data_IF_279698867366
#
_entry.id   IF_279698867366
#
_cell.length_a   1.000
_cell.length_b   1.000
_cell.length_c   1.000
_cell.angle_alpha   90.00
_cell.angle_beta   90.00
_cell.angle_gamma   90.00
#
_symmetry.space_group_name_H-M   'P 1'
#
loop_
_entity.id
_entity.type
_entity.pdbx_description
1 polymer ?
#
# COMPACT_ATOMS: atom_id res chain seq x y z
N UNK A 1 16.39 2.73 -8.84
CA UNK A 1 15.56 1.57 -9.71
C UNK A 1 14.31 1.56 -9.02
N UNK A 2 14.12 1.88 -7.97
CA UNK A 2 12.68 1.70 -7.24
C UNK A 2 12.74 3.17 -6.22
N UNK A 3 14.03 2.91 -5.89
CA UNK A 3 14.33 4.01 -4.53
C UNK A 3 15.31 5.07 -6.02
N UNK A 4 15.58 6.33 -5.53
CA UNK A 4 16.72 7.26 -6.45
C UNK A 4 17.92 7.49 -5.50
N UNK A 5 17.75 7.44 -4.43
CA UNK A 5 19.04 7.34 -3.41
C UNK A 5 19.61 6.00 -2.86
N UNK A 6 20.40 5.80 -3.06
CA UNK A 6 21.05 4.22 -1.89
C UNK A 6 20.88 4.28 -0.39
N UNK A 7 21.14 5.54 0.13
CA UNK A 7 20.80 5.55 1.50
C UNK A 7 18.86 6.05 1.95
N UNK A 8 18.35 5.46 0.84
CA UNK A 8 16.72 5.45 1.30
C UNK A 8 16.80 3.99 1.44
N UNK A 9 15.32 3.83 2.69
CA UNK A 9 15.48 2.36 2.78
C UNK A 9 13.93 2.57 2.23
N UNK A 10 13.26 0.81 2.56
CA UNK A 10 12.11 1.01 2.01
C UNK A 10 11.08 -0.02 3.08
N UNK A 11 10.03 -0.44 3.00
CA UNK A 11 9.18 -1.45 3.88
C UNK A 11 9.48 -2.54 2.84
N UNK A 12 9.96 -2.91 1.77
CA UNK A 12 10.64 -4.19 1.48
C UNK A 12 12.08 -4.40 2.17
N UNK A 13 13.20 -3.37 2.18
CA UNK A 13 14.25 -4.14 2.90
C UNK A 13 13.56 -3.91 4.56
N UNK A 14 12.92 -3.46 5.36
CA UNK A 14 12.20 -4.13 6.36
C UNK A 14 12.13 -4.95 6.46
N UNK A 15 11.20 -5.49 5.85
CA UNK A 15 10.64 -6.78 5.13
C UNK A 15 11.28 -8.15 5.32
N UNK A 16 12.53 -8.04 4.58
CA UNK A 16 13.61 -8.93 4.43
C UNK A 16 14.57 -8.82 5.52
N UNK A 17 14.42 -7.76 6.13
CA UNK A 17 14.93 -7.93 8.13
C UNK A 17 14.41 -7.99 8.64
N UNK A 18 13.19 -8.38 8.91
CA UNK A 18 11.91 -9.52 9.39
C UNK A 18 12.87 -10.86 8.86
N UNK A 19 12.44 -11.13 7.42
CA UNK A 19 12.98 -12.55 7.18
C UNK A 19 14.07 -13.20 7.81
N UNK A 20 14.89 -12.34 7.27
CA UNK A 20 16.52 -12.51 7.70
C UNK A 20 16.60 -13.33 9.15
N UNK A 21 15.87 -12.28 10.15
CA UNK A 21 15.68 -12.33 11.55
C UNK A 21 15.05 -13.62 12.29
N UNK A 22 14.16 -14.02 11.82
CA UNK A 22 13.77 -15.05 11.99
C UNK A 22 14.71 -15.91 11.39
N UNK A 23 15.09 -16.37 10.15
CA UNK A 23 16.34 -17.15 10.04
C UNK A 23 16.74 -17.40 10.89
N UNK A 24 17.86 -16.38 11.05
CA UNK A 24 18.81 -16.14 11.80
C UNK A 24 18.64 -17.00 13.35
N UNK A 25 16.80 -16.58 14.07
CA UNK A 25 16.78 -17.10 15.47
C UNK A 25 16.83 -18.96 15.05
N UNK A 26 16.03 -19.26 14.43
CA UNK A 26 15.91 -20.78 13.82
C UNK A 26 17.40 -21.24 13.33
N UNK A 27 18.55 -20.62 12.66
CA UNK A 27 19.52 -20.96 12.83
C UNK A 27 20.10 -20.95 14.22
N UNK A 28 20.25 -20.23 15.34
CA UNK A 28 20.72 -20.14 16.49
C UNK A 28 20.04 -21.08 17.01
N UNK A 29 18.77 -21.16 17.08
CA UNK A 29 18.17 -22.22 17.93
C UNK A 29 18.70 -23.61 17.54
N UNK A 30 18.82 -24.00 16.18
CA UNK A 30 19.30 -25.30 15.62
C UNK A 30 20.91 -25.62 15.73
N UNK A 31 21.70 -24.62 16.32
CA UNK A 31 23.45 -24.90 16.00
C UNK A 31 23.83 -24.53 17.28
N UNK A 32 23.11 -23.86 18.28
CA UNK A 32 23.31 -23.15 19.74
C UNK A 32 24.48 -22.21 19.46
N UNK A 33 24.81 -21.96 18.19
CA UNK A 33 25.13 -20.25 17.82
C UNK A 33 24.47 -19.40 17.10
N UNK A 34 24.84 -18.07 17.75
CA UNK A 34 24.54 -16.86 18.18
C UNK A 34 23.66 -16.56 18.83
N UNK A 35 23.03 -14.78 18.46
CA UNK A 35 22.06 -14.44 19.37
C UNK A 35 20.75 -15.04 18.87
N UNK A 36 19.24 -14.70 19.71
CA UNK A 36 17.96 -14.96 19.92
C UNK A 36 17.10 -13.94 20.24
N UNK A 37 15.95 -13.94 19.55
CA UNK A 37 15.37 -12.99 20.07
C UNK A 37 15.93 -11.98 18.86
N UNK A 38 16.42 -12.00 17.90
CA UNK A 38 16.60 -11.14 16.85
C UNK A 38 15.55 -10.70 16.17
N UNK A 39 14.55 -11.70 15.79
CA UNK A 39 13.02 -11.36 15.18
C UNK A 39 12.43 -10.13 15.63
N UNK A 40 12.43 -9.89 17.59
CA UNK A 40 11.75 -8.76 17.81
C UNK A 40 12.57 -7.84 17.80
N UNK A 41 13.62 -7.53 17.89
CA UNK A 41 14.90 -6.26 17.13
C UNK A 41 14.69 -5.95 15.72
N UNK A 42 14.32 -6.97 14.68
CA UNK A 42 13.98 -6.33 13.19
C UNK A 42 12.48 -6.04 13.67
N UNK A 43 11.07 -6.60 14.01
CA UNK A 43 10.17 -6.05 13.82
C UNK A 43 10.14 -4.75 14.25
N UNK A 44 10.70 -4.39 15.84
CA UNK A 44 10.83 -2.99 16.45
C UNK A 44 11.73 -1.69 15.42
N UNK A 45 12.57 -2.22 14.81
CA UNK A 45 13.54 -1.65 13.76
C UNK A 45 11.78 -1.48 12.37
N UNK A 46 11.32 -2.35 12.05
CA UNK A 46 10.70 -2.19 11.13
C UNK A 46 9.39 -1.22 11.81
N UNK A 47 9.43 -1.58 12.24
CA UNK A 47 7.92 -0.24 13.14
C UNK A 47 8.83 1.06 12.57
N UNK A 48 9.69 1.61 12.78
CA UNK A 48 9.95 3.49 12.46
C UNK A 48 9.77 3.05 11.03
N UNK A 49 9.31 2.27 9.87
CA UNK A 49 8.57 2.44 8.67
C UNK A 49 6.99 2.71 8.74
N UNK A 50 6.54 2.22 10.28
CA UNK A 50 5.40 2.96 10.28
C UNK A 50 5.26 4.34 10.88
N UNK A 51 4.05 5.33 9.97
CA UNK A 51 4.01 6.26 10.28
C UNK A 51 3.31 6.77 11.86
N UNK A 52 3.49 7.67 12.30
CA UNK A 52 3.23 8.75 13.87
C UNK A 52 2.50 9.74 13.74
N UNK A 53 2.79 10.59 12.14
CA UNK A 53 1.95 11.56 11.78
C UNK A 53 0.33 11.23 11.36
N UNK A 54 -0.35 10.41 12.03
CA UNK A 54 -1.44 10.49 11.39
C UNK A 54 -2.94 10.67 12.27
N UNK A 55 -2.35 12.32 12.08
CA UNK A 55 -3.90 12.86 12.50
C UNK A 55 -4.93 13.27 12.49
N UNK A 56 -5.87 12.59 13.20
CA UNK A 56 -7.27 12.52 13.15
C UNK A 56 -8.23 11.46 12.33
N UNK A 57 -6.84 10.17 12.10
CA UNK A 57 -7.40 9.25 11.36
C UNK A 57 -8.52 8.31 11.98
N UNK A 58 -8.06 8.11 13.12
CA UNK A 58 -9.55 7.21 13.81
C UNK A 58 -10.24 7.64 14.76
N UNK A 59 -10.01 8.93 14.19
CA UNK A 59 -11.24 10.08 14.87
C UNK A 59 -12.20 10.30 14.06
N UNK A 60 -11.95 10.61 12.50
CA UNK A 60 -12.73 10.61 11.34
C UNK A 60 -14.43 9.97 11.29
N UNK A 61 -15.15 10.10 11.03
CA UNK A 61 -16.13 9.37 11.23
C UNK A 61 -16.44 8.10 10.50
N UNK A 62 -15.31 8.73 9.02
CA UNK A 62 -15.40 8.19 7.98
C UNK A 62 -13.76 8.60 7.31
N UNK A 63 -13.77 7.67 5.94
CA UNK A 63 -12.52 8.50 5.19
C UNK A 63 -13.16 8.16 4.07
N UNK A 64 -12.69 9.48 3.48
CA UNK A 64 -13.30 9.20 1.78
C UNK A 64 -12.27 9.82 0.51
N UNK A 65 -12.27 9.63 -0.66
CA UNK A 65 -11.65 9.98 -1.67
C UNK A 65 -12.52 10.67 -2.14
N UNK A 66 -12.14 12.02 -3.53
CA UNK A 66 -12.53 12.50 -4.53
C UNK A 66 -11.72 11.64 -5.58
N UNK A 67 -12.08 11.45 -6.50
CA UNK A 67 -11.79 10.61 -7.52
C UNK A 67 -10.93 11.80 -8.58
N UNK A 68 -9.43 11.57 -8.64
CA UNK A 68 -8.58 11.95 -9.61
C UNK A 68 -8.14 11.19 -10.85
N UNK A 69 -8.25 11.14 -12.36
CA UNK A 69 -7.93 9.59 -13.09
C UNK A 69 -6.42 10.36 -13.24
N UNK A 70 -5.51 8.59 -13.21
CA UNK A 70 -4.55 8.60 -13.63
C UNK A 70 -4.49 8.83 -14.88
N UNK A 71 -2.79 9.33 -15.61
CA UNK A 71 -2.28 9.69 -17.02
C UNK A 71 -1.32 8.94 -17.08
N UNK A 72 -1.43 8.77 -18.61
CA UNK A 72 0.04 8.12 -19.44
C UNK A 72 1.28 8.83 -19.47
N UNK A 73 1.34 9.81 -19.43
CA UNK A 73 2.87 10.67 -19.36
C UNK A 73 2.87 11.70 -18.01
N UNK A 74 3.90 12.13 -17.83
CA UNK A 74 4.40 13.01 -16.44
C UNK A 74 3.80 14.78 -16.61
N UNK A 75 3.62 14.90 -17.87
CA UNK A 75 4.19 16.14 -18.50
C UNK A 75 2.53 16.40 -18.80
N UNK A 76 1.24 15.47 -18.52
CA UNK A 76 0.09 15.84 -18.86
C UNK A 76 -0.68 16.25 -17.63
N UNK A 77 -0.43 17.72 -17.31
CA UNK A 77 -0.43 18.19 -15.79
C UNK A 77 -1.42 19.74 -15.81
N UNK A 78 -1.96 20.35 -16.80
CA UNK A 78 -2.10 22.15 -16.06
C UNK A 78 -3.93 22.08 -15.89
N UNK A 79 -4.62 21.91 -16.37
CA UNK A 79 -6.03 22.21 -16.98
C UNK A 79 -7.36 21.78 -16.84
N UNK A 80 -7.18 20.58 -17.13
CA UNK A 80 -8.20 19.73 -16.70
C UNK A 80 -9.05 18.96 -15.98
N UNK A 81 -8.12 18.61 -14.39
CA UNK A 81 -8.04 17.87 -13.48
C UNK A 81 -7.89 18.35 -12.02
N UNK A 82 -8.60 18.81 -11.89
CA UNK A 82 -8.87 19.27 -10.21
C UNK A 82 -9.19 18.12 -9.97
N UNK A 83 -9.64 17.37 -8.27
CA UNK A 83 -10.35 16.76 -7.91
C UNK A 83 -12.23 16.94 -8.56
N UNK A 84 -12.68 15.69 -8.70
CA UNK A 84 -13.81 15.29 -8.55
C UNK A 84 -15.11 15.50 -7.48
N UNK A 85 -14.93 16.36 -6.91
CA UNK A 85 -16.18 16.26 -5.88
C UNK A 85 -17.72 15.57 -6.00
N UNK A 86 -18.15 15.66 -6.80
CA UNK A 86 -19.31 14.78 -7.67
C UNK A 86 -19.05 13.05 -7.59
N UNK A 87 -17.97 12.38 -7.77
CA UNK A 87 -17.54 11.05 -7.71
C UNK A 87 -16.42 11.34 -6.66
N UNK A 88 -17.01 11.62 -5.18
CA UNK A 88 -16.50 10.83 -4.24
C UNK A 88 -16.69 9.19 -3.64
N UNK A 89 -15.46 8.56 -3.38
CA UNK A 89 -16.25 7.50 -2.78
C UNK A 89 -15.31 7.33 -1.27
N UNK A 90 -15.97 6.01 -0.09
CA UNK A 90 -15.62 5.93 1.06
C UNK A 90 -15.47 5.05 0.88
N UNK A 91 -15.00 4.88 1.91
CA UNK A 91 -14.48 3.30 2.55
C UNK A 91 -15.14 2.71 3.17
N UNK A 92 -15.29 1.32 2.90
CA UNK A 92 -16.27 0.30 3.19
C UNK A 92 -15.97 -0.15 4.24
N UNK A 93 -14.98 -0.61 4.72
CA UNK A 93 -14.19 -1.48 5.74
C UNK A 93 -13.54 -0.12 6.68
N UNK A 94 -13.21 0.71 6.47
CA UNK A 94 -13.19 1.51 7.71
C UNK A 94 -13.47 1.60 9.44
N UNK A 95 -14.66 1.41 9.22
CA UNK A 95 -15.29 1.60 10.40
C UNK A 95 -14.83 0.24 11.30
N UNK A 96 -14.63 -1.08 10.55
CA UNK A 96 -14.50 -2.03 11.04
C UNK A 96 -13.25 -1.96 12.00
N UNK A 97 -12.01 -1.50 11.49
CA UNK A 97 -11.05 -1.15 11.80
C UNK A 97 -11.05 -0.01 13.03
N UNK A 98 -11.31 0.70 12.67
CA UNK A 98 -11.86 1.88 14.02
C UNK A 98 -12.20 1.37 15.08
N UNK A 99 -13.34 0.42 15.09
CA UNK A 99 -14.05 0.15 15.70
C UNK A 99 -13.07 -0.96 17.04
N UNK A 100 -12.06 -1.47 16.30
CA UNK A 100 -10.89 -2.67 17.01
C UNK A 100 -9.81 -1.80 17.65
N UNK A 101 -9.16 -0.77 16.69
CA UNK A 101 -7.87 -0.42 16.70
C UNK A 101 -7.32 1.24 16.89
N UNK A 102 -8.86 1.81 16.84
CA UNK A 102 -9.03 3.07 17.47
C UNK A 102 -8.57 3.03 19.27
N UNK A 103 -7.05 4.25 19.44
CA UNK A 103 -6.38 4.55 20.37
C UNK A 103 -5.44 3.63 20.85
N UNK A 104 -5.05 2.67 19.56
CA UNK A 104 -4.06 1.69 19.80
C UNK A 104 -2.56 2.78 18.92
N UNK A 105 -1.70 2.47 19.19
CA UNK A 105 -0.42 2.79 18.89
C UNK A 105 -0.08 4.52 18.70
N UNK A 106 0.34 5.06 17.68
CA UNK A 106 0.64 6.79 17.25
C UNK A 106 -0.87 7.31 17.20
N UNK A 107 -2.01 6.42 16.99
CA UNK A 107 -2.88 6.90 16.37
C UNK A 107 -3.54 6.84 15.17
N UNK A 108 -2.98 6.02 14.31
CA UNK A 108 -3.26 5.43 12.75
C UNK A 108 -2.99 4.35 12.31
N UNK A 109 -3.37 4.30 11.11
CA UNK A 109 -2.81 2.61 10.59
C UNK A 109 -1.83 1.76 11.08
N UNK A 110 -1.30 1.01 11.30
CA UNK A 110 -0.57 -0.07 11.68
C UNK A 110 0.20 -0.77 10.35
N UNK A 111 0.29 0.18 9.47
CA UNK A 111 1.05 0.00 8.17
C UNK A 111 2.21 0.71 7.65
N UNK A 112 3.14 -0.07 7.21
CA UNK A 112 4.56 0.76 6.56
C UNK A 112 3.99 1.83 5.54
N UNK A 113 4.80 2.45 5.94
CA UNK A 113 4.81 3.52 3.84
C UNK A 113 5.97 3.07 3.48
N UNK A 114 5.99 3.03 2.22
CA UNK A 114 7.04 2.11 1.65
C UNK A 114 8.02 2.58 1.04
N UNK A 115 8.56 4.16 1.30
CA UNK A 115 10.06 4.82 1.19
C UNK A 115 10.43 5.73 2.32
N UNK A 116 11.70 6.19 2.57
CA UNK A 116 11.95 6.60 3.69
C UNK A 116 13.36 6.92 3.35
N UNK A 117 13.77 8.12 3.71
CA UNK A 117 14.94 9.06 3.67
C UNK A 117 15.78 8.76 5.08
N UNK A 118 16.89 7.76 4.95
CA UNK A 118 17.45 7.54 6.53
C UNK A 118 18.45 8.36 6.90
N UNK A 119 18.91 9.14 5.81
CA UNK A 119 20.07 10.19 6.45
C UNK A 119 19.84 11.87 6.20
N UNK A 120 18.50 12.24 6.17
CA UNK A 120 17.97 13.44 5.56
C UNK A 120 18.83 14.14 4.61
N UNK A 121 19.13 13.60 3.84
CA UNK A 121 19.68 13.77 2.55
C UNK A 121 18.98 14.81 1.35
N UNK A 122 17.68 14.07 1.27
CA UNK A 122 16.75 15.81 0.99
C UNK A 122 16.49 16.63 1.83
N UNK A 123 16.96 16.80 3.01
CA UNK A 123 16.53 17.41 3.82
C UNK A 123 15.42 18.26 4.59
N UNK A 124 14.44 17.38 3.75
CA UNK A 124 13.04 17.66 4.27
C UNK A 124 12.55 17.49 5.88
N UNK A 125 13.43 16.83 6.62
CA UNK A 125 12.88 16.84 8.32
C UNK A 125 14.21 18.13 9.05
N UNK A 126 14.77 19.21 8.16
CA UNK A 126 15.46 20.01 8.42
C UNK A 126 16.37 19.68 9.60
N UNK A 127 16.73 20.64 10.47
CA UNK A 127 18.20 20.40 10.68
C UNK A 127 18.14 19.35 11.93
N UNK A 128 19.26 18.48 12.18
CA UNK A 128 18.86 17.76 13.33
C UNK A 128 17.96 16.08 13.03
N UNK A 129 16.88 16.12 12.08
CA UNK A 129 16.42 15.08 11.63
C UNK A 129 17.50 13.92 10.94
N UNK A 130 17.29 12.82 11.03
CA UNK A 130 17.89 11.64 10.64
C UNK A 130 16.91 10.92 9.24
N UNK A 131 15.89 10.79 9.71
CA UNK A 131 14.78 9.58 8.89
C UNK A 131 13.69 10.55 8.83
N UNK A 132 13.30 10.91 7.29
CA UNK A 132 11.78 11.15 6.80
C UNK A 132 11.33 11.03 6.35
N UNK A 133 9.78 10.38 6.17
CA UNK A 133 9.04 9.93 5.72
C UNK A 133 9.37 10.92 3.80
N UNK A 134 9.53 10.30 2.89
CA UNK A 134 8.61 10.81 1.72
C UNK A 134 8.31 9.88 0.66
N UNK A 135 8.15 10.67 -0.58
CA UNK A 135 7.53 9.51 -1.92
C UNK A 135 7.99 10.33 -2.96
N UNK A 136 7.60 9.74 -4.12
CA UNK A 136 8.17 9.85 -5.27
C UNK A 136 7.10 9.94 -6.29
N UNK A 137 6.77 8.70 -6.80
CA UNK A 137 5.91 8.55 -7.45
C UNK A 137 4.37 8.92 -7.63
N UNK A 138 3.59 9.56 -8.73
CA UNK A 138 2.87 10.19 -7.99
C UNK A 138 1.96 11.04 -9.50
N UNK A 139 2.75 10.54 -10.86
CA UNK A 139 1.79 11.03 -12.13
C UNK A 139 1.77 9.98 -13.69
N UNK A 140 1.89 8.85 -12.76
CA UNK A 140 0.92 7.72 -13.76
C UNK A 140 1.94 6.56 -14.38
N UNK A 141 2.08 6.20 -15.08
CA UNK A 141 2.44 4.78 -15.99
C UNK A 141 4.07 4.91 -16.43
N UNK A 142 3.81 6.05 -17.29
CA UNK A 142 5.48 6.40 -17.79
C UNK A 142 6.23 7.33 -17.03
N UNK A 143 6.19 7.84 -15.33
CA UNK A 143 7.07 8.30 -14.46
C UNK A 143 7.80 6.89 -13.95
N UNK A 144 9.08 7.10 -14.73
CA UNK A 144 10.13 6.60 -14.68
C UNK A 144 10.80 6.76 -13.22
N UNK A 145 11.77 5.87 -12.21
CA UNK A 145 12.68 6.63 -10.83
C UNK A 145 13.37 7.64 -11.53
N UNK A 146 13.27 8.35 -12.48
CA UNK A 146 14.36 9.12 -13.21
C UNK A 146 13.71 10.68 -13.07
N UNK A 147 12.47 10.78 -13.55
CA UNK A 147 11.34 11.99 -13.67
C UNK A 147 10.27 12.26 -12.32
N UNK A 148 10.74 11.68 -11.49
CA UNK A 148 10.04 11.91 -10.08
C UNK A 148 10.42 13.25 -9.34
N UNK A 149 9.94 13.89 -8.70
CA UNK A 149 10.18 14.91 -8.05
C UNK A 149 9.71 14.21 -6.32
N UNK A 150 11.05 13.62 -5.26
CA UNK A 150 10.84 13.67 -4.19
C UNK A 150 10.58 14.74 -3.29
N UNK A 151 9.37 14.06 -2.42
CA UNK A 151 8.56 14.96 -1.44
C UNK A 151 8.22 14.69 0.02
N UNK A 152 8.16 15.32 1.07
CA UNK A 152 7.54 15.22 2.30
C UNK A 152 6.22 14.32 2.30
N UNK A 153 6.37 13.34 3.05
CA UNK A 153 5.15 12.38 3.24
C UNK A 153 4.08 13.61 4.10
N UNK A 154 4.65 14.51 5.09
CA UNK A 154 4.38 15.23 6.05
C UNK A 154 4.74 16.79 5.45
N UNK A 155 3.36 17.23 4.68
CA UNK A 155 3.98 18.68 3.86
C UNK A 155 2.71 19.96 4.73
N UNK A 156 4.24 20.76 5.27
CA UNK A 156 3.89 21.73 5.96
C UNK A 156 4.10 23.12 4.94
N UNK A 157 4.29 22.89 3.60
CA UNK A 157 4.96 23.99 2.28
C UNK A 157 5.84 24.25 2.64
N UNK A 158 6.82 24.22 3.24
CA UNK A 158 8.09 24.43 3.78
C UNK A 158 9.06 24.99 2.60
N UNK A 159 8.51 24.03 1.21
CA UNK A 159 8.95 23.86 0.26
C UNK A 159 8.43 23.64 -1.09
N UNK A 160 8.96 23.84 -2.58
CA UNK A 160 8.38 24.46 -3.78
C UNK A 160 7.23 25.37 -3.49
N UNK A 161 5.71 25.47 -4.07
CA UNK A 161 4.95 26.75 -4.53
C UNK A 161 5.12 26.84 -2.91
N UNK A 162 4.76 28.73 -3.41
CA UNK A 162 3.94 29.04 -1.75
C UNK A 162 2.68 28.84 -1.40
N UNK A 163 1.77 28.16 -2.27
CA UNK A 163 0.59 27.63 -2.26
C UNK A 163 0.30 26.53 -2.01
N UNK A 164 1.29 25.47 -2.91
CA UNK A 164 1.05 24.21 -3.11
C UNK A 164 1.56 23.58 -2.81
N UNK A 165 3.05 23.53 -2.07
CA UNK A 165 4.04 22.76 -1.59
C UNK A 165 4.91 21.92 -3.01
N UNK A 166 5.58 21.13 -2.86
CA UNK A 166 6.30 20.49 -3.65
C UNK A 166 5.03 19.58 -4.84
N UNK A 167 4.03 19.30 -3.74
CA UNK A 167 2.75 18.61 -4.26
C UNK A 167 1.83 19.30 -5.30
N UNK A 168 2.30 20.72 -5.48
CA UNK A 168 1.61 21.58 -6.46
C UNK A 168 2.19 20.97 -7.76
N UNK A 169 3.27 19.89 -8.27
CA UNK A 169 3.32 19.37 -9.36
C UNK A 169 2.62 18.33 -10.10
N UNK A 170 1.81 17.57 -8.84
CA UNK A 170 0.87 16.89 -9.04
C UNK A 170 -0.45 17.30 -8.95
N UNK A 171 -0.58 18.24 -8.13
CA UNK A 171 -2.02 18.83 -7.57
C UNK A 171 -2.14 20.40 -7.96
N UNK A 172 -3.19 20.36 -8.68
CA UNK A 172 -4.13 21.58 -8.88
C UNK A 172 -5.52 22.64 -8.48
N UNK A 173 -5.32 22.27 -7.21
CA UNK A 173 -5.89 23.16 -5.69
C UNK A 173 -5.61 24.61 -6.11
N UNK A 174 -6.16 25.41 -5.60
CA UNK A 174 -5.64 26.77 -5.65
C UNK A 174 -4.79 27.28 -4.30
N UNK A 175 -5.06 26.42 -3.60
CA UNK A 175 -4.67 26.41 -2.41
C UNK A 175 -4.35 24.58 -1.74
N UNK A 176 -3.00 24.16 -1.69
CA UNK A 176 -2.88 22.86 -0.80
C UNK A 176 -3.12 23.00 0.79
N UNK A 177 -4.00 22.33 1.41
CA UNK A 177 -3.84 22.07 2.79
C UNK A 177 -2.40 21.35 3.65
N UNK A 178 -1.80 21.79 4.67
CA UNK A 178 -0.77 21.38 4.98
C UNK A 178 -1.79 20.06 5.67
N UNK A 179 -0.68 18.35 4.84
CA UNK A 179 -1.48 17.57 5.47
C UNK A 179 -0.66 16.71 5.45
N UNK A 180 -0.57 15.38 5.81
CA UNK A 180 0.19 13.89 5.70
C UNK A 180 -0.18 13.07 4.95
N UNK A 181 0.29 12.42 3.79
CA UNK A 181 0.31 11.43 3.04
C UNK A 181 0.91 10.64 3.15
N UNK A 182 0.60 8.60 3.50
CA UNK A 182 1.44 7.87 3.04
C UNK A 182 0.82 6.87 2.03
N UNK A 183 1.71 6.24 1.50
CA UNK A 183 1.40 4.55 0.45
C UNK A 183 2.05 3.81 1.38
N UNK A 184 1.19 2.21 0.78
CA UNK A 184 1.74 1.00 1.51
C UNK A 184 2.35 0.71 -0.18
N UNK A 185 3.30 -0.04 0.51
CA UNK A 185 3.73 -1.73 -0.06
C UNK A 185 3.22 -2.64 0.55
N UNK A 186 2.15 -3.65 -0.34
CA UNK A 186 1.34 -4.68 0.66
C UNK A 186 1.88 -5.98 0.16
N UNK A 187 3.09 -6.09 -0.83
CA UNK A 187 4.24 -7.04 -0.97
C UNK A 187 5.12 -7.48 0.14
N UNK A 188 5.51 -6.26 0.66
CA UNK A 188 6.23 -5.70 2.13
C UNK A 188 5.58 -6.06 3.26
N UNK A 189 4.79 -5.83 3.20
CA UNK A 189 4.06 -6.43 4.70
C UNK A 189 3.75 -7.64 4.38
N UNK A 190 3.02 -8.21 3.28
CA UNK A 190 2.90 -9.62 3.60
C UNK A 190 4.26 -10.21 3.25
N UNK A 191 5.62 -10.11 2.87
CA UNK A 191 6.66 -10.67 2.79
C UNK A 191 7.61 -10.84 4.76
N UNK A 192 6.68 -9.45 5.52
CA UNK A 192 6.81 -9.34 6.87
C UNK A 192 6.04 -10.35 7.24
N UNK A 193 4.75 -10.61 7.04
CA UNK A 193 3.46 -11.45 7.66
C UNK A 193 4.51 -13.50 7.40
N UNK A 194 4.66 -13.83 5.87
CA UNK A 194 5.46 -14.74 5.91
C UNK A 194 6.74 -14.88 6.94
N UNK A 195 7.30 -14.15 6.98
CA UNK A 195 8.73 -14.18 7.80
C UNK A 195 8.29 -14.15 9.37
N UNK A 196 7.46 -14.28 9.76
CA UNK A 196 6.53 -14.24 11.04
C UNK A 196 6.23 -15.90 11.41
N UNK A 197 5.41 -16.05 10.03
CA UNK A 197 4.52 -17.49 10.08
C UNK A 197 5.34 -18.48 9.68
N UNK A 198 7.24 -18.16 9.30
CA UNK A 198 7.92 -19.08 9.68
C UNK A 198 9.08 -19.15 10.39
N UNK A 199 8.99 -17.95 11.38
CA UNK A 199 9.43 -17.95 12.63
C UNK A 199 8.56 -19.04 13.42
N UNK A 200 7.12 -19.02 13.49
CA UNK A 200 6.11 -19.63 14.36
C UNK A 200 6.16 -21.57 13.48
N UNK A 201 6.84 -21.67 12.19
CA UNK A 201 6.79 -22.70 12.43
C UNK A 201 8.40 -23.70 12.28
N UNK A 202 9.15 -22.71 13.01
CA UNK A 202 10.47 -22.78 13.35
C UNK A 202 10.41 -23.11 14.92
N UNK A 203 9.24 -22.80 15.45
CA UNK A 203 9.07 -23.06 16.57
C UNK A 203 10.21 -21.58 17.44
N UNK A 204 10.69 -20.03 16.76
CA UNK A 204 11.45 -19.70 17.17
C UNK A 204 10.52 -18.07 17.58
N UNK A 205 9.10 -17.89 17.60
CA UNK A 205 7.80 -17.08 17.40
C UNK A 205 8.54 -15.89 18.46
N UNK A 206 8.12 -15.09 18.12
CA UNK A 206 8.03 -13.94 19.67
C UNK A 206 6.37 -13.54 19.52
N UNK A 207 5.69 -13.72 20.55
CA UNK A 207 3.92 -13.99 20.64
C UNK A 207 3.86 -12.07 20.19
N UNK A 208 4.41 -11.45 20.63
CA UNK A 208 3.78 -10.03 20.73
C UNK A 208 4.19 -9.36 19.06
N UNK A 209 5.54 -10.07 18.01
CA UNK A 209 5.25 -9.85 17.10
C UNK A 209 4.19 -10.52 16.25
N UNK A 210 4.07 -11.63 16.32
CA UNK A 210 2.83 -12.59 16.21
C UNK A 210 1.16 -11.15 16.19
N UNK A 211 0.86 -11.64 17.23
CA UNK A 211 0.05 -10.15 17.26
C UNK A 211 0.20 -8.60 16.40
N UNK A 212 1.33 -8.25 16.49
CA UNK A 212 1.23 -7.04 15.51
C UNK A 212 1.40 -7.60 13.94
N UNK A 213 1.77 -8.91 13.56
CA UNK A 213 1.96 -9.03 12.26
C UNK A 213 0.13 -9.48 12.30
N UNK A 214 -0.26 -9.86 12.92
CA UNK A 214 -1.59 -10.36 12.45
C UNK A 214 -2.65 -9.14 12.57
N UNK A 215 -2.42 -8.10 13.23
CA UNK A 215 -2.96 -6.46 13.24
C UNK A 215 -2.36 -5.71 12.00
N UNK A 216 -0.96 -5.86 11.19
CA UNK A 216 -1.07 -5.34 10.10
C UNK A 216 -1.50 -6.25 8.79
N UNK A 217 -1.77 -7.33 9.29
CA UNK A 217 -2.31 -8.01 8.19
C UNK A 217 -4.14 -7.87 8.01
N UNK A 218 -4.16 -7.63 9.26
CA UNK A 218 -6.24 -7.37 9.33
C UNK A 218 -6.39 -5.64 8.46
N UNK A 219 -5.60 -4.76 8.83
CA UNK A 219 -5.68 -3.70 7.95
C UNK A 219 -5.45 -3.37 7.06
N UNK A 220 -4.31 -4.50 5.97
CA UNK A 220 -3.79 -4.92 4.65
C UNK A 220 -5.19 -5.10 4.12
N UNK A 221 -6.03 -5.28 4.64
CA UNK A 221 -7.41 -6.05 3.95
C UNK A 221 -7.68 -4.95 2.99
N UNK A 222 -7.68 -3.47 3.38
CA UNK A 222 -7.88 -2.11 2.24
C UNK A 222 -7.15 -2.49 0.83
N UNK A 223 -5.88 -3.13 0.88
CA UNK A 223 -5.54 -3.78 -0.54
C UNK A 223 -6.23 -4.51 -0.88
N UNK A 224 -7.13 -4.92 -0.39
CA UNK A 224 -8.05 -5.86 -1.62
C UNK A 224 -8.96 -5.02 -2.44
N UNK A 225 -9.34 -3.77 -2.49
CA UNK A 225 -10.04 -2.96 -2.85
C UNK A 225 -9.57 -2.30 -3.97
N UNK A 226 -10.69 -1.87 -5.12
CA UNK A 226 -10.32 -1.09 -5.80
C UNK A 226 -10.43 0.35 -5.44
N UNK A 227 -9.28 1.05 -6.03
CA UNK A 227 -8.72 2.74 -5.83
C UNK A 227 -9.85 3.70 -5.20
N UNK A 228 -10.74 3.61 -5.93
CA UNK A 228 -12.45 4.57 -5.40
C UNK A 228 -13.20 3.85 -5.42
N UNK A 229 -13.36 2.44 -5.06
CA UNK A 229 -14.35 1.39 -4.23
C UNK A 229 -15.44 1.52 -4.86
N UNK A 230 -14.72 1.55 -6.32
CA UNK A 230 -16.01 0.81 -7.84
C UNK A 230 -16.18 -0.59 -7.96
N UNK A 231 -17.27 -0.67 -8.11
CA UNK A 231 -17.43 -2.18 -8.31
C UNK A 231 -16.95 -3.03 -9.18
N UNK A 232 -16.03 -4.35 -8.64
CA UNK A 232 -15.17 -4.53 -9.23
C UNK A 232 -16.11 -5.51 -11.09
N UNK A 233 -16.16 -4.97 -11.79
CA UNK A 233 -16.76 -5.43 -12.83
C UNK A 233 -16.91 -4.94 -14.79
N UNK A 234 -16.52 -5.69 -15.70
CA UNK A 234 -16.43 -5.46 -17.14
C UNK A 234 -17.04 -3.81 -17.24
N UNK A 235 -18.02 -3.56 -16.72
CA UNK A 235 -19.29 -2.34 -16.51
C UNK A 235 -17.96 -1.04 -16.03
N UNK A 236 -17.60 -0.64 -16.92
CA UNK A 236 -16.83 0.51 -16.43
C UNK A 236 -17.50 2.26 -15.78
N UNK A 237 -18.58 2.24 -16.34
CA UNK A 237 -19.14 3.17 -15.96
C UNK A 237 -19.32 3.49 -14.34
N UNK A 238 -18.95 5.09 -14.28
CA UNK A 238 -18.95 5.74 -13.03
C UNK A 238 -20.39 5.28 -12.41
N UNK A 239 -19.97 4.20 -10.88
CA UNK A 239 -21.20 4.49 -10.31
C UNK A 239 -20.75 5.01 -8.81
N UNK A 240 -20.87 5.88 -8.16
CA UNK A 240 -20.48 6.37 -6.95
C UNK A 240 -19.65 5.71 -6.30
N UNK A 241 -19.07 5.17 -6.09
CA UNK A 241 -17.40 4.55 -5.59
C UNK A 241 -17.90 3.87 -4.03
N UNK A 242 -18.82 3.44 -4.08
CA UNK A 242 -19.26 2.60 -3.04
C UNK A 242 -20.32 1.48 -2.96
N UNK A 243 -19.35 0.51 -3.73
CA UNK A 243 -19.84 -0.59 -4.00
C UNK A 243 -20.17 -1.93 -2.67
N UNK A 244 -19.25 -1.26 -1.59
CA UNK A 244 -19.55 -1.84 -0.35
C UNK A 244 -18.07 -2.82 -0.73
N UNK A 245 -18.38 -4.32 -0.51
CA UNK A 245 -17.44 -5.56 -0.50
C UNK A 245 -17.97 -6.18 -1.95
N UNK A 246 -18.26 -5.03 -2.90
CA UNK A 246 -18.49 -5.64 -4.21
C UNK A 246 -17.35 -5.05 -4.87
N UNK A 247 -16.46 -4.26 -4.31
CA UNK A 247 -15.27 -3.23 -4.50
C UNK A 247 -14.04 -4.35 -4.42
N UNK A 248 -14.42 -5.43 -3.84
CA UNK A 248 -13.28 -6.26 -3.73
C UNK A 248 -12.87 -7.23 -4.80
N UNK A 249 -11.42 -6.78 -5.26
CA UNK A 249 -10.99 -7.57 -5.50
C UNK A 249 -10.39 -9.42 -5.02
N UNK A 250 -10.21 -8.84 -3.78
CA UNK A 250 -9.27 -9.70 -2.84
C UNK A 250 -8.08 -10.35 -3.38
N UNK A 251 -7.57 -9.45 -4.26
CA UNK A 251 -5.87 -9.90 -4.82
C UNK A 251 -5.29 -9.00 -4.02
N UNK A 252 -4.08 -8.70 -3.50
CA UNK A 252 -2.99 -7.81 -3.16
C UNK A 252 -3.26 -6.84 -4.33
N UNK A 253 -2.90 -5.41 -4.35
CA UNK A 253 -2.96 -4.51 -5.49
C UNK A 253 -1.89 -3.92 -5.07
N UNK A 254 -1.61 -2.93 -5.88
CA UNK A 254 -0.29 -2.13 -5.91
C UNK A 254 0.00 -1.52 -4.64
N UNK A 255 -0.65 -0.63 -4.00
CA UNK A 255 -0.92 0.03 -2.56
C UNK A 255 -2.30 0.38 -2.05
N UNK A 256 -2.42 0.88 -0.72
CA UNK A 256 -3.32 1.43 -0.31
C UNK A 256 -2.71 2.64 0.32
N UNK A 257 -3.37 3.80 -0.19
CA UNK A 257 -2.94 5.41 0.48
C UNK A 257 -3.90 5.74 0.77
N UNK A 258 -2.95 6.40 2.08
CA UNK A 258 -3.90 7.45 3.34
C UNK A 258 -3.40 8.78 3.26
N UNK A 259 -4.24 9.68 3.88
CA UNK A 259 -3.55 10.83 4.61
C UNK A 259 -4.80 11.82 5.14
N UNK A 260 -4.20 12.87 5.64
CA UNK A 260 -4.97 13.68 6.15
C UNK A 260 -5.08 15.18 6.38
N UNK A 261 -5.70 16.19 6.77
CA UNK A 261 -5.06 17.38 7.41
C UNK A 261 -4.33 17.46 8.47
N UNK A 262 -3.23 18.04 8.61
CA UNK A 262 -1.97 18.45 9.83
C UNK A 262 -3.34 19.07 10.74
N UNK A 263 -3.43 18.53 12.65
CA UNK A 263 -3.82 19.30 13.17
C UNK A 263 -3.46 20.88 12.91
N UNK A 264 -2.52 21.23 13.07
CA UNK A 264 -2.26 22.49 12.82
C UNK A 264 -2.49 23.31 11.87
N UNK A 265 -2.83 22.94 11.02
CA UNK A 265 -4.17 23.37 9.40
C UNK A 265 -5.54 23.65 10.31
N UNK A 266 -5.70 23.20 11.38
CA UNK A 266 -7.46 23.66 11.92
C UNK A 266 -8.33 22.64 11.35
N UNK A 267 -8.29 22.45 10.52
CA UNK A 267 -9.00 21.27 9.02
C UNK A 267 -9.32 19.76 9.71
N UNK A 268 -10.14 19.28 9.30
CA UNK A 268 -10.55 17.60 10.11
C UNK A 268 -10.95 16.90 8.99
N UNK A 269 -10.57 16.36 8.09
CA UNK A 269 -10.26 15.88 7.04
C UNK A 269 -9.55 14.68 7.32
N UNK A 270 -10.13 13.44 6.36
CA UNK A 270 -8.85 12.35 6.14
C UNK A 270 -10.09 11.58 5.00
N UNK A 271 -8.36 10.37 4.26
CA UNK A 271 -9.07 10.03 3.15
C UNK A 271 -8.16 8.50 3.13
N UNK A 272 -8.67 7.51 2.45
CA UNK A 272 -8.48 6.85 2.16
C UNK A 272 -8.37 5.35 0.71
N UNK A 273 -7.26 5.33 -0.17
CA UNK A 273 -7.97 5.04 -1.55
C UNK A 273 -7.45 3.21 -1.27
N UNK A 274 -7.79 2.32 -1.76
CA UNK A 274 -7.30 1.12 -2.28
C UNK A 274 -6.45 1.40 -3.65
N UNK A 275 -6.04 0.25 -4.32
CA UNK A 275 -5.78 0.51 -5.71
C UNK A 275 -6.37 -0.42 -6.66
N UNK A 276 -6.80 -0.26 -8.17
CA UNK A 276 -7.22 -0.94 -8.55
C UNK A 276 -6.18 -2.01 -9.62
N UNK A 277 -5.40 -2.28 -9.30
CA UNK A 277 -4.04 -2.67 -10.32
C UNK A 277 -3.33 -3.43 -9.39
N UNK A 278 -3.81 -4.79 -9.82
CA UNK A 278 -3.29 -5.77 -9.19
C UNK A 278 -1.90 -6.23 -10.12
N UNK A 279 -0.99 -6.92 -9.67
CA UNK A 279 0.50 -7.50 -10.23
C UNK A 279 0.70 -8.57 -10.08
N UNK A 280 0.63 -9.50 -10.21
CA UNK A 280 1.29 -11.02 -9.98
C UNK A 280 2.19 -11.30 -8.74
N UNK A 281 3.49 -10.46 -8.48
CA UNK A 281 4.44 -10.53 -7.91
C UNK A 281 4.14 -9.87 -6.77
N UNK A 282 3.44 -9.06 -6.26
CA UNK A 282 2.68 -8.67 -5.00
C UNK A 282 1.77 -9.41 -4.33
N UNK A 283 1.41 -10.95 -5.19
CA UNK A 283 0.40 -11.75 -4.28
C UNK A 283 1.36 -12.60 -3.23
N UNK A 284 0.83 -12.84 -1.88
CA UNK A 284 1.57 -13.87 -1.31
C UNK A 284 0.68 -14.88 -0.44
N UNK A 285 0.39 -15.89 -1.34
CA UNK A 285 -0.54 -17.22 -0.62
C UNK A 285 -0.17 -17.42 0.60
N UNK A 286 0.92 -17.59 0.91
CA UNK A 286 1.75 -18.46 1.80
C UNK A 286 0.98 -17.24 3.32
N UNK A 287 1.41 -15.45 3.44
CA UNK A 287 0.72 -14.54 4.00
C UNK A 287 -0.36 -14.98 4.34
N UNK A 288 -1.38 -14.95 3.50
CA UNK A 288 -2.91 -15.38 3.40
C UNK A 288 -3.02 -16.22 3.92
N UNK A 289 -2.47 -17.66 3.57
CA UNK A 289 -2.48 -18.87 4.56
C UNK A 289 -1.97 -18.40 5.72
N UNK A 290 -1.22 -17.95 6.50
CA UNK A 290 -0.92 -17.70 7.75
C UNK A 290 -1.88 -17.13 8.80
N UNK A 291 -2.27 -15.94 7.40
CA UNK A 291 -3.64 -15.13 8.23
C UNK A 291 -5.19 -16.03 8.80
N UNK A 292 -5.33 -16.67 7.94
CA UNK A 292 -6.70 -17.71 8.38
C UNK A 292 -5.97 -18.95 9.34
N UNK A 293 -4.74 -19.35 9.69
CA UNK A 293 -4.21 -20.38 10.34
C UNK A 293 -3.64 -20.29 11.56
N UNK A 294 -2.00 -19.79 11.62
CA UNK A 294 -1.46 -19.27 13.17
C UNK A 294 -1.67 -17.93 13.56
N UNK A 295 -1.61 -17.17 12.37
CA UNK A 295 -2.04 -15.61 13.03
C UNK A 295 -3.94 -15.33 13.12
N UNK A 296 -4.73 -15.56 13.01
CA UNK A 296 -5.99 -15.77 12.66
C UNK A 296 -6.61 -14.46 13.76
N UNK A 297 -5.92 -15.51 15.20
CA UNK A 297 -6.48 -15.09 16.41
C UNK A 297 -6.02 -13.49 16.66
N UNK A 298 -4.97 -12.81 15.92
CA UNK A 298 -4.55 -11.95 16.26
C UNK A 298 -5.74 -10.55 14.98
N UNK A 299 -6.29 -11.11 14.18
CA UNK A 299 -6.90 -10.02 13.28
C UNK A 299 -8.27 -9.97 14.64
N UNK A 300 -9.05 -8.90 14.91
CA UNK A 300 -9.93 -8.23 15.23
C UNK A 300 -10.38 -7.41 14.92
N UNK A 301 -10.57 -6.71 13.95
CA UNK A 301 -11.58 -6.48 12.93
C UNK A 301 -12.67 -7.41 12.09
N UNK A 302 -13.79 -7.37 12.23
CA UNK A 302 -14.60 -8.61 11.92
C UNK A 302 -14.47 -8.53 10.03
N UNK A 303 -14.71 -10.13 9.77
CA UNK A 303 -14.74 -10.70 8.39
C UNK A 303 -13.61 -10.55 8.17
N UNK A 304 -12.51 -10.32 8.82
CA UNK A 304 -10.79 -10.95 8.59
C UNK A 304 -10.75 -11.99 7.55
N UNK A 305 -10.89 -13.38 8.57
CA UNK A 305 -10.91 -14.54 8.27
C UNK A 305 -11.43 -14.73 6.70
N UNK A 306 -12.77 -14.40 6.91
CA UNK A 306 -13.27 -14.54 5.41
C UNK A 306 -12.46 -13.64 4.17
N UNK A 307 -12.25 -12.64 4.49
CA UNK A 307 -11.84 -12.12 3.30
C UNK A 307 -10.40 -12.48 3.39
N UNK A 308 -9.44 -13.23 4.06
CA UNK A 308 -8.24 -13.72 3.46
C UNK A 308 -8.82 -15.63 2.76
N UNK A 309 -9.27 -15.61 3.39
CA UNK A 309 -9.80 -17.68 2.97
C UNK A 309 -10.83 -17.21 1.61
N UNK A 310 -11.08 -15.79 1.06
CA UNK A 310 -11.40 -15.65 -0.34
C UNK A 310 -9.67 -15.19 -1.28
N UNK A 311 -9.15 -14.10 -0.59
CA UNK A 311 -7.80 -13.79 -1.01
C UNK A 311 -7.03 -15.00 -1.07
N UNK A 312 -6.47 -16.19 -0.55
CA UNK A 312 -5.65 -17.22 -0.60
C UNK A 312 -6.54 -17.90 -2.24
N UNK A 313 -7.71 -18.20 -2.01
CA UNK A 313 -8.37 -19.08 -3.41
C UNK A 313 -8.02 -18.28 -4.53
N UNK A 314 -8.07 -16.52 -4.52
CA UNK A 314 -8.31 -15.93 -5.42
C UNK A 314 -7.28 -15.33 -6.10
N UNK A 315 -6.15 -16.01 -5.39
CA UNK A 315 -4.67 -15.04 -5.74
C UNK A 315 -3.84 -16.58 -6.29
N UNK A 316 -3.85 -17.88 -5.93
CA UNK A 316 -4.29 -19.15 -6.63
C UNK A 316 -4.73 -19.42 -8.04
N UNK A 317 -5.98 -18.55 -8.22
CA UNK A 317 -6.77 -18.85 -9.34
C UNK A 317 -6.11 -17.55 -10.24
N UNK A 318 -5.33 -16.17 -9.47
CA UNK A 318 -4.54 -15.38 -10.73
C UNK A 318 -3.04 -15.53 -10.96
N UNK A 319 -2.91 -16.40 -10.10
CA UNK A 319 -1.32 -17.26 -11.32
C UNK A 319 -1.99 -18.08 -11.81
N UNK A 320 -2.92 -18.45 -11.91
CA UNK A 320 -3.20 -19.86 -12.86
C UNK A 320 -3.84 -19.24 -14.69
N UNK A 321 -4.43 -18.25 -13.89
CA UNK A 321 -4.85 -17.26 -15.64
C UNK A 321 -3.71 -16.76 -16.15
N UNK A 322 -2.81 -16.12 -15.60
CA UNK A 322 -1.29 -15.78 -15.78
C UNK A 322 -0.48 -16.21 -16.35
N UNK A 323 -0.61 -17.81 -15.82
CA UNK A 323 0.61 -18.23 -16.92
C UNK A 323 0.42 -18.62 -18.19
N UNK A 324 1.53 -18.21 -18.27
CA UNK A 324 2.02 -18.29 -20.28
C UNK A 324 1.95 -19.67 -20.63
N UNK A 325 2.05 -20.07 -21.84
CA UNK A 325 1.80 -21.17 -22.21
C UNK A 325 3.47 -22.06 -22.01
N UNK A 326 4.78 -21.42 -21.83
CA UNK A 326 5.83 -21.99 -21.55
C UNK A 326 6.04 -22.17 -20.32
N UNK A 327 5.10 -21.03 -19.27
CA UNK A 327 5.27 -21.46 -17.71
C UNK A 327 5.20 -20.52 -16.56
N UNK A 328 6.11 -18.71 -17.27
CA UNK A 328 6.15 -18.15 -16.58
C UNK A 328 4.75 -17.45 -16.79
N UNK A 329 5.04 -16.14 -15.45
CA UNK A 329 3.77 -15.72 -15.32
C UNK A 329 3.48 -14.20 -16.05
N UNK A 330 2.37 -13.61 -16.80
CA UNK A 330 2.03 -12.37 -17.15
C UNK A 330 1.65 -11.33 -15.90
N UNK A 331 1.99 -10.03 -16.02
CA UNK A 331 1.69 -8.87 -15.29
C UNK A 331 1.14 -9.01 -14.35
N UNK A 332 -0.66 -8.67 -15.12
CA UNK A 332 -1.78 -9.13 -14.00
C UNK A 332 -2.99 -8.23 -14.48
N UNK A 333 -3.58 -7.83 -13.65
CA UNK A 333 -5.29 -7.06 -14.26
C UNK A 333 -5.42 -5.60 -13.62
N UNK A 334 -6.20 -4.97 -13.85
CA UNK A 334 -6.83 -3.74 -13.14
C UNK A 334 -8.73 -3.40 -13.58
N UNK A 335 -9.04 -3.34 -12.76
CA UNK A 335 -10.63 -2.52 -12.30
C UNK A 335 -10.67 -1.49 -13.26
N UNK A 336 -9.14 -0.51 -13.41
CA UNK A 336 -9.57 0.53 -13.57
C UNK A 336 -8.34 1.09 -15.13
N UNK A 337 -9.39 0.07 -16.14
CA UNK A 337 -8.27 0.87 -17.68
C UNK A 337 -7.43 2.28 -17.61
N UNK A 338 -6.80 2.06 -17.97
CA UNK A 338 -5.82 3.66 -17.94
C UNK A 338 -5.96 4.08 -16.83
N UNK A 339 -6.38 3.43 -15.42
CA UNK A 339 -6.45 4.13 -14.20
C UNK A 339 -7.58 5.48 -14.47
N UNK A 340 -8.40 5.49 -15.37
CA UNK A 340 -9.74 6.30 -15.44
C UNK A 340 -11.10 5.70 -16.29
N UNK A 341 -11.03 4.12 -15.44
CA UNK A 341 -12.42 3.87 -15.73
C UNK A 341 -13.20 3.46 -17.34
N UNK A 342 -11.94 4.05 -18.06
CA UNK A 342 -12.38 3.84 -19.49
C UNK A 342 -12.51 2.04 -20.00
N UNK A 343 -13.44 2.39 -20.92
CA UNK A 343 -14.13 1.37 -21.74
C UNK A 343 -12.77 0.60 -22.22
N UNK A 344 -13.57 -1.23 -21.69
CA UNK A 344 -12.06 -1.91 -21.82
C UNK A 344 -12.02 -2.30 -23.30
N UNK A 345 -10.70 -3.11 -24.00
CA UNK A 345 -10.93 -3.04 -25.38
C UNK A 345 -11.35 -3.90 -26.16
N UNK A 346 -12.11 -4.43 -27.27
CA UNK A 346 -13.02 -5.35 -27.57
C UNK A 346 -12.33 -6.82 -27.47
N UNK A 347 -12.78 -7.88 -26.73
CA UNK A 347 -12.27 -8.79 -27.08
C UNK A 347 -10.70 -9.60 -25.98
N UNK A 348 -10.59 -8.58 -25.07
CA UNK A 348 -9.74 -8.10 -23.92
C UNK A 348 -9.82 -9.42 -22.89
N UNK A 349 -9.27 -10.23 -22.43
CA UNK A 349 -8.92 -10.78 -21.40
C UNK A 349 -10.06 -10.55 -19.99
N UNK A 350 -10.44 -11.24 -19.30
CA UNK A 350 -10.68 -10.91 -17.93
C UNK A 350 -10.62 -11.57 -16.71
N UNK A 351 -10.42 -11.16 -15.72
CA UNK A 351 -10.50 -12.22 -14.27
C UNK A 351 -11.07 -11.41 -13.50
N UNK A 352 -12.08 -12.24 -13.34
CA UNK A 352 -13.52 -11.60 -12.06
C UNK A 352 -14.11 -10.22 -12.52
N UNK A 353 -13.82 -9.95 -14.04
CA UNK A 353 -14.64 -8.22 -14.46
C UNK A 353 -13.04 -7.68 -14.25
N UNK A 354 -11.73 -7.69 -13.77
CA UNK A 354 -10.82 -7.38 -14.38
C UNK A 354 -10.28 -7.20 -15.28
N UNK A 355 -9.46 -6.41 -16.44
CA UNK A 355 -8.78 -6.25 -17.65
C UNK A 355 -7.48 -7.11 -17.68
N UNK A 356 -6.90 -7.52 -18.57
CA UNK A 356 -5.93 -8.21 -18.11
C UNK A 356 -4.63 -6.80 -18.98
N UNK A 357 -3.58 -6.83 -18.11
CA UNK A 357 -2.78 -5.73 -18.38
C UNK A 357 -1.19 -6.34 -18.00
N UNK A 358 -0.63 -6.04 -19.22
CA UNK A 358 1.04 -6.99 -19.52
C UNK A 358 2.28 -6.34 -18.44
N UNK A 359 1.54 -5.10 -18.45
CA UNK A 359 2.47 -4.34 -17.41
C UNK A 359 1.84 -3.62 -16.11
N UNK A 360 1.30 -3.59 -15.33
CA UNK A 360 0.65 -3.29 -14.36
C UNK A 360 1.20 -2.11 -13.60
N UNK A 361 0.91 -0.81 -13.83
CA UNK A 361 1.33 0.41 -13.14
C UNK A 361 1.98 1.18 -13.54
N UNK A 362 3.53 0.49 -13.99
CA UNK A 362 4.39 0.99 -14.69
C UNK A 362 4.64 0.87 -15.73
N UNK A 363 4.91 1.36 -16.59
CA UNK A 363 5.43 1.29 -18.51
C UNK A 363 6.63 1.93 -18.78
N UNK A 364 7.58 2.26 -17.89
CA UNK A 364 8.91 2.87 -18.04
C UNK A 364 10.14 2.48 -16.96
N UNK A 365 10.72 1.22 -17.24
CA UNK A 365 10.13 -0.08 -17.91
C UNK A 365 9.14 -0.47 -17.69
N UNK A 366 8.17 -1.53 -18.33
CA UNK A 366 7.55 -2.09 -18.34
C UNK A 366 7.49 -3.31 -16.62
N UNK A 367 6.55 -2.86 -15.94
CA UNK A 367 6.64 -3.74 -14.72
C UNK A 367 6.97 -5.17 -14.71
N UNK A 368 6.39 -5.90 -15.33
CA UNK A 368 6.46 -7.43 -16.04
C UNK A 368 8.19 -7.56 -17.22
N UNK A 369 8.79 -6.86 -17.31
CA UNK A 369 10.17 -6.93 -17.64
C UNK A 369 10.91 -7.75 -17.13
N UNK A 370 10.76 -7.35 -15.37
CA UNK A 370 11.70 -7.61 -14.55
C UNK A 370 11.45 -9.32 -14.15
N UNK A 371 12.78 -10.15 -14.65
CA UNK A 371 12.24 -11.19 -13.74
C UNK A 371 12.39 -11.53 -12.58
N UNK A 372 12.43 -11.00 -11.18
CA UNK A 372 12.72 -11.05 -9.80
C UNK A 372 11.92 -11.45 -9.43
#
# INVERSE_FOLDING_TARGET
EAPDYGHETTSEAMSYLVWAAAMHDNLAEKTGKGSKGDLATAWKTMETMIPDVQDNFWTAGKVSAQYCGEYDTPDQCPDEWASEPSKTAENPIYELFTSVYKGKGSGGLYLMHWLADVDNWYGYGGSGEKFTFINTFQRGEQESCWETVPHPCVDELKYGNKDRGLKGIFNRDEKVTPQYAYTNAPDAEDRAIQGVFDAIKWGVEDSSVSAKASEMGDELRNNMYDKYYQEISENTSWSNGNAGDKSKHYLMNWYTSWGGALKSSGQDWCWQIGCSHAHEFYQNPLAAYALITELKGGMKAKGAVEDYEKSLERQMEFYQWLQSANGPIAGGATNSYKGRYETYPSGASTFYGMVYTPHPVYADPGSNHWTG
#
